data_IF_172212350723
#
_entry.id   IF_172212350723
#
_cell.length_a   1.000
_cell.length_b   1.000
_cell.length_c   1.000
_cell.angle_alpha   90.00
_cell.angle_beta   90.00
_cell.angle_gamma   90.00
#
_symmetry.space_group_name_H-M   'P 1'
#
loop_
_entity.id
_entity.type
_entity.pdbx_description
1 polymer ?
#
# COMPACT_ATOMS: atom_id res chain seq x y z
N UNK A 1 22.11 -15.69 -23.43
CA UNK A 1 21.03 -14.17 -22.38
C UNK A 1 20.63 -15.21 -21.41
N UNK A 2 21.13 -14.88 -20.05
CA UNK A 2 21.01 -15.21 -18.56
C UNK A 2 19.21 -14.76 -18.52
N UNK A 3 18.80 -16.00 -18.23
CA UNK A 3 17.43 -15.87 -17.92
C UNK A 3 17.47 -15.02 -16.50
N UNK A 4 16.83 -13.61 -16.40
CA UNK A 4 16.28 -13.02 -15.40
C UNK A 4 15.60 -14.01 -14.79
N UNK A 5 15.55 -14.83 -13.63
CA UNK A 5 14.74 -15.56 -12.96
C UNK A 5 14.07 -14.19 -12.24
N UNK A 6 12.55 -14.56 -12.55
CA UNK A 6 11.02 -13.60 -12.27
C UNK A 6 12.03 -13.60 -10.56
N UNK A 7 12.75 -13.17 -9.76
CA UNK A 7 12.24 -13.02 -8.42
C UNK A 7 11.13 -11.91 -7.97
N UNK A 8 9.94 -13.21 -7.31
CA UNK A 8 8.75 -12.87 -7.14
C UNK A 8 9.44 -11.69 -5.94
N UNK A 9 8.58 -10.38 -6.10
CA UNK A 9 8.86 -9.40 -5.25
C UNK A 9 8.31 -9.33 -4.08
N UNK A 10 7.26 -10.08 -4.31
CA UNK A 10 6.38 -10.17 -2.62
C UNK A 10 6.16 -11.86 -2.90
N UNK A 11 6.55 -12.80 -1.46
CA UNK A 11 6.30 -14.36 -1.39
C UNK A 11 6.11 -14.15 -0.23
N UNK A 12 4.87 -15.17 -0.01
CA UNK A 12 4.21 -15.92 0.91
C UNK A 12 4.53 -16.98 1.53
N UNK A 13 5.08 -17.70 2.63
CA UNK A 13 5.41 -18.84 2.62
C UNK A 13 4.86 -19.15 4.50
N UNK A 14 3.91 -20.05 3.91
CA UNK A 14 3.47 -21.35 4.91
C UNK A 14 2.17 -20.51 5.89
N UNK A 15 1.61 -19.11 5.22
CA UNK A 15 0.95 -18.10 5.78
C UNK A 15 -0.60 -18.60 6.36
N UNK A 16 -0.90 -18.98 7.09
CA UNK A 16 -1.74 -18.51 8.08
C UNK A 16 -2.69 -17.38 8.19
N UNK A 17 -3.61 -17.45 8.04
CA UNK A 17 -4.60 -16.15 8.52
C UNK A 17 -5.49 -16.42 9.24
N UNK A 18 -5.69 -15.60 10.19
CA UNK A 18 -7.34 -15.61 11.26
C UNK A 18 -7.50 -14.54 12.71
N UNK A 19 -8.84 -14.72 13.13
CA UNK A 19 -8.53 -13.95 13.85
C UNK A 19 -9.28 -15.09 14.98
N UNK A 20 -8.35 -14.85 16.56
CA UNK A 20 -8.46 -16.06 17.04
C UNK A 20 -8.51 -17.70 17.30
N UNK A 21 -9.18 -18.33 16.76
CA UNK A 21 -9.57 -19.83 16.87
C UNK A 21 -9.95 -19.57 14.89
N UNK A 22 -10.45 -18.71 14.49
CA UNK A 22 -11.09 -19.00 13.46
C UNK A 22 -10.16 -18.31 11.76
N UNK A 23 -9.94 -19.37 11.47
CA UNK A 23 -8.72 -19.86 10.03
C UNK A 23 -9.75 -19.26 9.36
N UNK A 24 -8.94 -18.07 8.56
CA UNK A 24 -9.38 -17.80 6.96
C UNK A 24 -8.85 -18.10 6.09
N UNK A 25 -7.60 -18.65 5.73
CA UNK A 25 -6.97 -18.85 5.04
C UNK A 25 -5.35 -19.67 5.93
N UNK A 26 -5.33 -21.09 5.35
CA UNK A 26 -4.14 -22.19 6.04
C UNK A 26 -3.39 -22.31 5.09
N UNK A 27 -1.48 -22.20 5.60
CA UNK A 27 -0.71 -22.63 4.78
C UNK A 27 -0.64 -22.38 3.70
N UNK A 28 -0.88 -20.88 2.99
CA UNK A 28 -0.60 -20.09 1.76
C UNK A 28 0.65 -19.91 1.26
N UNK A 29 1.02 -20.46 0.11
CA UNK A 29 2.24 -20.05 -0.14
C UNK A 29 2.26 -19.77 -1.77
N UNK A 30 2.46 -18.26 -1.94
CA UNK A 30 2.52 -18.02 -3.12
C UNK A 30 3.54 -16.98 -3.45
N UNK A 31 3.37 -16.36 -5.09
CA UNK A 31 4.80 -15.24 -4.91
C UNK A 31 3.72 -14.53 -6.49
N UNK A 32 4.01 -13.41 -5.81
CA UNK A 32 3.62 -12.25 -6.97
C UNK A 32 4.86 -11.69 -7.40
N UNK A 33 4.78 -11.68 -8.84
CA UNK A 33 6.25 -11.08 -9.67
C UNK A 33 5.96 -9.53 -9.89
N UNK A 34 7.41 -8.92 -10.43
CA UNK A 34 7.15 -7.41 -10.81
C UNK A 34 6.80 -7.09 -12.05
N UNK A 35 6.13 -6.26 -12.44
CA UNK A 35 5.19 -5.68 -13.29
C UNK A 35 3.60 -6.30 -13.60
N UNK A 36 3.75 -7.36 -12.73
CA UNK A 36 1.99 -8.47 -12.85
C UNK A 36 1.02 -7.62 -12.22
N UNK A 37 -0.26 -7.61 -12.99
CA UNK A 37 -1.59 -7.71 -12.31
C UNK A 37 -1.96 -8.82 -11.89
N UNK A 38 -2.32 -9.01 -10.36
CA UNK A 38 -3.12 -9.96 -9.82
C UNK A 38 -4.61 -9.84 -9.05
N UNK A 39 -5.33 -10.37 -9.89
CA UNK A 39 -6.63 -10.31 -9.04
C UNK A 39 -7.14 -11.22 -7.71
N UNK A 40 -7.39 -10.96 -6.25
CA UNK A 40 -7.68 -11.19 -5.22
C UNK A 40 -9.17 -11.81 -5.44
N UNK A 41 -9.90 -13.13 -5.66
CA UNK A 41 -11.26 -13.37 -6.08
C UNK A 41 -11.71 -14.26 -4.68
N UNK A 42 -12.62 -13.58 -4.28
CA UNK A 42 -13.54 -14.81 -3.36
C UNK A 42 -14.79 -13.90 -2.77
N UNK A 43 -15.35 -14.51 -1.85
CA UNK A 43 -16.60 -14.12 -1.13
C UNK A 43 -16.43 -13.13 -0.45
N UNK A 44 -17.36 -12.19 0.60
CA UNK A 44 -16.99 -11.55 1.72
C UNK A 44 -16.63 -12.33 2.82
N UNK A 45 -16.03 -11.53 3.47
CA UNK A 45 -15.60 -12.24 4.82
C UNK A 45 -14.69 -13.59 4.39
N UNK A 46 -14.16 -13.85 3.52
CA UNK A 46 -12.89 -15.02 2.93
C UNK A 46 -11.53 -14.17 3.86
N UNK A 47 -10.96 -13.36 3.83
CA UNK A 47 -9.73 -13.04 4.47
C UNK A 47 -8.75 -12.07 3.11
N UNK A 48 -9.48 -11.65 2.31
CA UNK A 48 -8.97 -10.86 1.15
C UNK A 48 -8.25 -9.60 1.40
N UNK A 49 -8.98 -8.77 2.47
CA UNK A 49 -8.37 -7.33 3.07
C UNK A 49 -7.24 -7.83 3.98
N UNK A 50 -7.78 -8.77 4.80
CA UNK A 50 -6.55 -9.48 5.93
C UNK A 50 -5.47 -9.41 5.16
N UNK A 51 -5.69 -10.80 4.09
CA UNK A 51 -3.95 -11.05 3.31
C UNK A 51 -3.39 -9.85 3.02
N UNK A 52 -4.36 -8.30 2.38
CA UNK A 52 -3.70 -7.27 1.60
C UNK A 52 -3.47 -6.18 3.34
N UNK A 53 -3.34 -6.47 4.34
CA UNK A 53 -3.45 -5.75 4.89
C UNK A 53 -1.86 -6.52 6.30
N UNK A 54 -2.06 -8.17 5.80
CA UNK A 54 -0.92 -8.86 6.33
C UNK A 54 0.44 -8.39 5.53
N UNK A 55 0.27 -8.87 4.14
CA UNK A 55 1.35 -8.18 3.10
C UNK A 55 1.58 -6.70 3.38
N UNK A 56 1.21 -5.48 3.46
CA UNK A 56 1.57 -4.12 3.71
C UNK A 56 1.96 -3.97 5.58
N UNK A 57 2.11 -5.47 6.31
CA UNK A 57 2.93 -5.13 7.37
C UNK A 57 1.48 -4.59 8.55
N UNK A 58 0.30 -3.99 8.17
CA UNK A 58 -0.58 -3.71 8.87
C UNK A 58 -1.31 -4.83 9.93
N UNK A 59 -1.25 -5.96 10.06
CA UNK A 59 -1.60 -7.46 10.05
C UNK A 59 -0.19 -8.18 10.48
N UNK A 60 -0.81 -9.10 11.42
CA UNK A 60 0.65 -10.10 11.81
C UNK A 60 0.18 -11.59 11.39
N UNK A 61 0.68 -12.16 10.61
CA UNK A 61 0.08 -13.60 10.36
C UNK A 61 -0.13 -14.62 11.38
N UNK A 62 -0.95 -15.58 11.76
CA UNK A 62 -1.20 -16.32 12.50
C UNK A 62 0.53 -17.43 12.83
N UNK A 63 0.95 -17.97 11.61
CA UNK A 63 2.27 -18.59 11.06
C UNK A 63 2.38 -18.38 9.92
N UNK A 64 3.58 -18.92 9.28
CA UNK A 64 4.29 -18.55 8.42
C UNK A 64 5.37 -17.23 8.18
N UNK A 65 5.77 -16.77 7.13
CA UNK A 65 6.00 -15.61 7.12
C UNK A 65 5.84 -14.84 5.40
N UNK A 66 5.94 -13.59 5.42
CA UNK A 66 5.82 -12.65 4.24
C UNK A 66 7.49 -12.27 3.79
N UNK A 67 7.68 -12.13 2.75
CA UNK A 67 9.15 -11.53 2.05
C UNK A 67 8.69 -10.54 1.07
N UNK A 68 9.39 -9.58 1.24
CA UNK A 68 9.57 -8.76 0.20
C UNK A 68 10.71 -8.22 -0.41
N UNK A 69 10.93 -8.33 -1.83
CA UNK A 69 12.65 -8.66 -2.08
C UNK A 69 13.38 -9.07 -1.56
N UNK A 70 12.96 -10.59 -0.89
CA UNK A 70 13.98 -11.28 -0.46
C UNK A 70 14.31 -10.82 1.08
N UNK A 71 13.73 -10.10 1.70
CA UNK A 71 13.67 -9.21 3.04
C UNK A 71 12.30 -9.69 3.85
N UNK A 72 12.42 -10.41 4.82
CA UNK A 72 11.31 -10.85 5.69
C UNK A 72 10.49 -9.49 6.85
N UNK A 73 9.34 -9.54 6.12
CA UNK A 73 8.58 -7.44 6.56
C UNK A 73 8.29 -8.10 7.69
N UNK A 74 8.80 -9.03 8.81
CA UNK A 74 8.40 -8.80 10.57
C UNK A 74 9.95 -8.39 10.77
N UNK A 75 11.14 -8.25 9.69
CA UNK A 75 12.32 -7.90 9.98
C UNK A 75 12.68 -6.12 9.31
N UNK A 76 11.64 -5.95 8.83
CA UNK A 76 11.49 -4.26 8.51
C UNK A 76 10.90 -3.44 9.37
N UNK A 77 11.33 -1.89 9.07
CA UNK A 77 10.31 -1.01 9.72
C UNK A 77 9.55 -0.49 8.77
N UNK A 78 8.60 0.12 9.39
CA UNK A 78 7.51 0.68 9.09
C UNK A 78 7.61 1.03 8.05
N UNK A 79 8.48 1.90 7.63
CA UNK A 79 9.03 2.95 6.52
C UNK A 79 9.66 2.13 5.39
N UNK A 80 10.56 1.19 5.92
CA UNK A 80 11.36 0.33 4.57
C UNK A 80 9.96 -0.06 4.07
N UNK A 81 8.80 -0.84 4.75
CA UNK A 81 8.21 -1.01 4.06
C UNK A 81 7.32 -0.26 2.98
N UNK A 82 6.92 0.92 3.72
CA UNK A 82 6.31 1.72 2.57
C UNK A 82 6.91 2.19 1.76
N UNK A 83 8.66 2.27 1.46
CA UNK A 83 9.17 2.39 0.15
C UNK A 83 9.32 0.96 -0.80
N UNK A 84 8.41 0.25 -0.30
CA UNK A 84 8.66 -0.98 -1.04
C UNK A 84 6.98 -1.27 -1.74
N UNK A 85 5.97 -0.54 -0.84
CA UNK A 85 4.64 -1.06 -0.52
C UNK A 85 3.50 -0.13 -0.64
N UNK A 86 2.92 0.51 -1.74
CA UNK A 86 1.63 1.59 -1.77
C UNK A 86 0.20 0.76 -0.97
N UNK A 87 0.21 0.87 -0.39
CA UNK A 87 -1.45 0.39 0.12
C UNK A 87 -2.37 1.26 0.17
N UNK A 88 -3.25 1.14 -0.94
CA UNK A 88 -4.94 1.72 -1.03
C UNK A 88 -6.25 0.97 0.04
N UNK A 89 -6.61 1.50 0.85
CA UNK A 89 -7.94 1.02 1.54
C UNK A 89 -9.03 1.42 1.28
N UNK A 90 -10.13 0.80 1.27
CA UNK A 90 -11.37 0.54 0.81
C UNK A 90 -12.25 1.12 1.84
N UNK A 91 -11.36 1.80 3.04
CA UNK A 91 -12.28 2.85 4.26
C UNK A 91 -12.17 4.16 3.65
N UNK A 92 -13.25 4.60 4.26
CA UNK A 92 -13.86 5.65 3.62
C UNK A 92 -12.72 6.80 4.56
N UNK A 93 -11.67 6.99 4.04
CA UNK A 93 -10.55 7.79 4.87
C UNK A 93 -11.23 9.47 4.86
N UNK A 94 -11.81 10.04 5.30
CA UNK A 94 -12.58 11.15 5.89
C UNK A 94 -11.53 12.07 6.82
N UNK A 95 -10.44 12.83 6.07
CA UNK A 95 -9.59 13.90 6.34
C UNK A 95 -10.29 15.26 6.22
N UNK A 96 -10.64 15.73 7.25
CA UNK A 96 -11.16 17.40 7.50
C UNK A 96 -10.32 17.83 7.46
N UNK A 97 -10.12 19.28 7.27
CA UNK A 97 -9.38 20.78 6.48
C UNK A 97 -7.75 20.03 6.33
N UNK A 98 -7.74 18.94 5.60
CA UNK A 98 -6.78 19.17 4.61
C UNK A 98 -6.87 19.28 3.02
N UNK A 99 -5.56 19.83 2.26
CA UNK A 99 -5.79 19.83 0.95
C UNK A 99 -5.78 18.89 0.31
N UNK A 100 -6.19 18.35 -0.78
CA UNK A 100 -5.65 17.90 -1.66
C UNK A 100 -4.12 17.36 -1.71
N UNK A 101 -3.66 18.73 -2.10
CA UNK A 101 -2.25 18.68 -1.94
C UNK A 101 -1.87 18.60 -0.54
N UNK A 102 -1.78 18.39 0.41
CA UNK A 102 -1.45 18.05 1.75
C UNK A 102 -2.04 16.28 1.40
N UNK A 103 -2.81 15.78 1.36
CA UNK A 103 -3.24 14.63 1.28
C UNK A 103 -2.12 13.84 0.56
N UNK A 104 -1.99 14.23 -0.70
CA UNK A 104 -0.82 13.32 -1.56
C UNK A 104 0.60 14.06 -0.97
N UNK A 105 0.79 14.81 -0.17
CA UNK A 105 2.33 15.06 0.25
C UNK A 105 2.35 14.15 0.99
N UNK A 106 1.35 13.50 2.01
CA UNK A 106 1.43 12.24 3.03
C UNK A 106 2.11 10.76 2.37
N UNK A 107 1.71 10.75 1.00
CA UNK A 107 2.44 9.65 0.35
C UNK A 107 3.98 9.51 -0.07
N UNK A 108 4.48 11.09 0.33
CA UNK A 108 6.24 10.99 0.54
C UNK A 108 7.01 10.98 1.75
N UNK A 109 6.34 10.99 2.94
CA UNK A 109 6.35 10.44 3.97
C UNK A 109 7.44 9.54 4.19
N UNK A 110 7.67 8.47 3.61
CA UNK A 110 9.10 7.33 3.62
C UNK A 110 10.28 8.14 3.18
N UNK A 111 10.16 9.00 2.44
CA UNK A 111 11.27 9.52 1.86
C UNK A 111 11.52 10.84 2.48
N UNK A 112 10.85 11.27 3.16
CA UNK A 112 11.01 12.73 4.03
C UNK A 112 12.27 12.80 5.41
N UNK A 113 12.93 13.35 5.59
CA UNK A 113 13.62 13.62 6.84
C UNK A 113 12.49 13.44 8.34
N UNK A 114 12.89 13.26 9.55
CA UNK A 114 12.36 13.45 10.70
C UNK A 114 11.46 14.71 11.00
N UNK A 115 11.62 15.71 10.20
CA UNK A 115 10.59 16.82 10.09
C UNK A 115 9.90 16.95 9.33
N UNK A 116 9.82 15.56 8.53
CA UNK A 116 8.52 15.63 7.22
C UNK A 116 8.97 16.79 6.52
N UNK A 117 9.79 17.31 6.08
CA UNK A 117 10.23 18.69 5.81
C UNK A 117 10.44 18.23 3.41
N UNK A 118 9.19 18.26 2.79
CA UNK A 118 9.37 17.85 1.44
C UNK A 118 10.38 19.09 0.49
N UNK A 119 11.21 18.44 -0.22
CA UNK A 119 12.03 18.67 -0.86
C UNK A 119 11.65 18.92 -2.46
N UNK A 120 12.45 20.03 -2.99
CA UNK A 120 12.08 20.51 -4.10
C UNK A 120 11.52 18.93 -5.13
N UNK A 121 12.49 18.07 -5.35
CA UNK A 121 12.07 16.36 -5.76
C UNK A 121 10.71 15.95 -5.37
N UNK A 122 10.43 16.00 -3.89
CA UNK A 122 9.37 15.70 -3.58
C UNK A 122 7.94 16.04 -3.97
N UNK A 123 8.15 17.43 -3.77
CA UNK A 123 6.90 18.52 -4.70
C UNK A 123 6.68 18.12 -5.77
N UNK A 124 7.79 18.21 -6.71
CA UNK A 124 7.40 18.02 -8.24
C UNK A 124 6.75 16.62 -8.50
N UNK A 125 7.13 15.58 -7.37
CA UNK A 125 6.21 13.79 -7.29
C UNK A 125 4.93 14.01 -7.07
N UNK A 126 4.76 15.02 -6.19
CA UNK A 126 3.60 15.51 -5.57
C UNK A 126 2.34 16.13 -7.00
N UNK A 127 3.35 16.75 -7.77
CA UNK A 127 2.62 17.50 -9.20
C UNK A 127 2.25 16.28 -9.95
N UNK A 128 3.12 15.91 -10.05
CA UNK A 128 3.16 14.72 -11.46
C UNK A 128 2.45 13.68 -10.90
N UNK A 129 2.21 13.73 -9.81
CA UNK A 129 1.00 12.29 -9.40
C UNK A 129 -0.08 12.92 -9.69
N UNK A 130 -0.42 14.11 -9.45
CA UNK A 130 -1.60 14.90 -9.39
C UNK A 130 -2.04 14.90 -10.76
N UNK A 131 -1.25 15.26 -11.30
CA UNK A 131 -1.59 15.39 -13.13
C UNK A 131 -1.81 13.88 -13.84
N UNK A 132 -1.22 12.92 -13.13
CA UNK A 132 -1.42 11.42 -13.52
C UNK A 132 -3.36 11.53 -13.67
N UNK A 133 -3.61 11.97 -12.18
CA UNK A 133 -5.02 11.59 -12.38
C UNK A 133 -5.79 12.62 -12.14
N UNK A 134 -5.58 13.29 -12.73
CA UNK A 134 -6.28 14.64 -13.22
C UNK A 134 -7.15 15.36 -11.82
N UNK A 135 -6.22 15.43 -11.43
CA UNK A 135 -6.42 16.52 -9.91
C UNK A 135 -5.55 17.67 -9.49
N UNK A 136 -4.54 17.81 -10.61
CA UNK A 136 -3.85 19.08 -10.53
C UNK A 136 -4.28 20.33 -9.85
N UNK A 137 -5.47 20.73 -10.64
CA UNK A 137 -6.86 21.68 -10.59
C UNK A 137 -7.06 22.22 -8.71
N UNK A 138 -6.71 21.21 -8.37
CA UNK A 138 -7.97 20.69 -7.12
C UNK A 138 -6.70 20.78 -6.40
N UNK A 139 -5.47 20.92 -6.51
CA UNK A 139 -4.58 20.43 -5.35
C UNK A 139 -4.72 21.42 -4.46
N UNK A 140 -5.43 22.81 -4.38
CA UNK A 140 -5.66 23.37 -3.07
C UNK A 140 -7.20 23.79 -2.50
N UNK A 141 -7.75 22.89 -3.27
CA UNK A 141 -9.35 22.31 -2.76
C UNK A 141 -9.25 21.60 -1.53
N UNK A 142 -10.04 21.77 -0.42
CA UNK A 142 -10.77 20.69 0.83
C UNK A 142 -10.93 19.41 0.52
N UNK A 143 -10.38 18.48 0.88
CA UNK A 143 -10.92 16.89 0.59
C UNK A 143 -12.14 16.93 0.71
N UNK A 144 -12.38 17.57 2.09
CA UNK A 144 -14.17 17.54 2.07
C UNK A 144 -15.12 18.23 0.89
N UNK A 145 -14.90 19.21 0.27
CA UNK A 145 -15.01 19.91 -0.36
C UNK A 145 -15.89 19.06 -2.33
N UNK A 146 -14.51 17.71 -1.96
CA UNK A 146 -14.39 16.78 -3.27
C UNK A 146 -15.65 15.76 -3.51
N UNK A 147 -16.02 15.52 -4.39
CA UNK A 147 -17.13 14.68 -4.36
C UNK A 147 -16.60 13.07 -4.60
N UNK A 148 -17.19 11.98 -4.10
CA UNK A 148 -16.34 10.23 -4.00
C UNK A 148 -15.79 10.01 -4.71
N UNK A 149 -16.13 10.44 -5.96
CA UNK A 149 -14.86 9.67 -7.40
C UNK A 149 -13.83 10.68 -7.34
N UNK A 150 -13.86 11.84 -6.91
CA UNK A 150 -12.40 12.56 -6.99
C UNK A 150 -11.94 12.33 -5.94
N UNK A 151 -12.38 12.27 -5.01
CA UNK A 151 -11.76 11.89 -3.13
C UNK A 151 -10.94 10.22 -3.64
N UNK A 152 -11.70 9.66 -4.11
CA UNK A 152 -10.72 8.35 -4.48
C UNK A 152 -9.52 8.52 -5.25
N UNK A 153 -10.11 9.29 -6.42
CA UNK A 153 -8.46 9.69 -7.09
C UNK A 153 -7.52 9.97 -6.52
N UNK A 154 -8.05 11.06 -5.62
CA UNK A 154 -6.37 11.89 -4.83
C UNK A 154 -5.56 10.52 -4.03
N UNK A 155 -6.59 9.11 -3.23
CA UNK A 155 -6.30 8.49 -2.47
C UNK A 155 -5.57 7.40 -3.20
#
# INVERSE_FOLDING_TARGET
MAEMERISTIQLHGVTLGYGERVLMADASVGFGWGELTALIGRNGTGKSTLLRTIAALAKPQSGHITISGKDVASLTMKQVAENIAFVSTDDVRVQNLRVWDVVSLGRAPYTNWVGRLTESDRAKVRESLQLVGMADFAEAAMDSLSDGERQRVM
#
